data_IF_995423084321
#
_entry.id   IF_995423084321
#
_cell.length_a   1.000
_cell.length_b   1.000
_cell.length_c   1.000
_cell.angle_alpha   90.00
_cell.angle_beta   90.00
_cell.angle_gamma   90.00
#
_symmetry.space_group_name_H-M   'P 1'
#
loop_
_entity.id
_entity.type
_entity.pdbx_description
1 polymer ?
#
# COMPACT_ATOMS: atom_id res chain seq x y z
N UNK A 1 -25.23 -40.50 58.10
CA UNK A 1 -24.34 -39.16 58.20
C UNK A 1 -23.02 -38.81 57.05
N UNK A 2 -23.22 -37.75 56.19
CA UNK A 2 -21.96 -37.27 56.18
C UNK A 2 -20.87 -38.07 54.72
N UNK A 3 -21.58 -38.64 53.87
CA UNK A 3 -20.62 -38.81 52.70
C UNK A 3 -20.81 -38.38 51.45
N UNK A 4 -21.67 -36.87 51.45
CA UNK A 4 -22.29 -36.40 50.17
C UNK A 4 -21.95 -34.77 49.87
N UNK A 5 -20.91 -34.59 50.52
CA UNK A 5 -20.77 -33.09 50.52
C UNK A 5 -18.90 -33.07 49.65
N UNK A 6 -18.06 -33.74 49.10
CA UNK A 6 -17.12 -33.64 48.27
C UNK A 6 -17.13 -33.76 46.53
N UNK A 7 -18.29 -33.68 46.10
CA UNK A 7 -18.14 -34.00 44.78
C UNK A 7 -18.67 -32.67 43.94
N UNK A 8 -18.70 -31.61 44.88
CA UNK A 8 -18.72 -29.70 44.31
C UNK A 8 -17.72 -29.13 43.81
N UNK A 9 -15.97 -29.64 44.50
CA UNK A 9 -14.89 -28.75 44.12
C UNK A 9 -14.21 -29.58 43.21
N UNK A 10 -14.32 -30.16 42.19
CA UNK A 10 -13.93 -30.66 41.51
C UNK A 10 -14.49 -30.28 40.06
N UNK A 11 -14.95 -29.69 39.13
CA UNK A 11 -15.19 -28.70 38.40
C UNK A 11 -14.89 -27.65 38.14
N UNK A 12 -14.03 -26.95 38.28
CA UNK A 12 -13.76 -25.66 37.97
C UNK A 12 -12.44 -25.73 36.98
N UNK A 13 -12.17 -26.54 36.00
CA UNK A 13 -10.87 -26.62 35.28
C UNK A 13 -11.21 -25.93 34.52
N UNK A 14 -9.84 -24.66 34.90
CA UNK A 14 -9.52 -23.97 33.90
C UNK A 14 -9.94 -23.87 32.71
N UNK A 15 -11.08 -23.34 31.56
CA UNK A 15 -10.68 -23.03 30.60
C UNK A 15 -9.70 -21.01 30.79
N UNK A 16 -8.51 -21.52 30.49
CA UNK A 16 -7.71 -20.52 30.24
C UNK A 16 -7.75 -20.93 28.58
N UNK A 17 -8.03 -19.77 28.72
CA UNK A 17 -8.03 -19.69 26.48
C UNK A 17 -6.79 -19.29 26.74
N UNK A 18 -5.66 -19.66 26.23
CA UNK A 18 -4.54 -19.62 26.17
C UNK A 18 -4.62 -18.65 24.78
N UNK A 19 -4.98 -17.39 25.22
CA UNK A 19 -4.79 -16.17 23.95
C UNK A 19 -3.40 -16.83 23.16
N UNK A 20 -2.92 -17.34 22.17
CA UNK A 20 -1.94 -17.68 21.67
C UNK A 20 -2.00 -16.53 20.41
N UNK A 21 -0.47 -16.21 20.42
CA UNK A 21 -0.11 -14.85 19.61
C UNK A 21 0.16 -15.57 18.57
N UNK A 22 -0.89 -15.04 17.37
CA UNK A 22 -1.25 -15.59 16.01
C UNK A 22 -0.43 -14.24 15.75
N UNK A 23 0.27 -14.54 14.04
CA UNK A 23 0.98 -13.50 13.21
C UNK A 23 1.30 -13.92 11.64
N UNK A 24 0.44 -13.14 11.27
CA UNK A 24 0.36 -12.91 9.85
C UNK A 24 1.02 -11.99 8.93
N UNK A 25 1.35 -12.18 7.95
CA UNK A 25 2.38 -11.45 6.53
C UNK A 25 1.61 -11.12 5.76
N UNK A 26 1.32 -9.61 5.59
CA UNK A 26 0.67 -9.44 4.36
C UNK A 26 1.95 -8.94 3.11
N UNK A 27 1.47 -9.19 1.85
CA UNK A 27 2.14 -8.65 0.79
C UNK A 27 1.45 -7.31 0.58
N UNK A 28 1.75 -6.21 0.72
CA UNK A 28 1.06 -4.53 0.06
C UNK A 28 1.95 -3.89 -0.76
N UNK A 29 1.03 -2.91 -1.83
CA UNK A 29 1.52 -2.40 -2.15
C UNK A 29 2.16 -1.20 -2.06
N UNK A 30 3.48 -0.31 -2.07
CA UNK A 30 3.95 0.09 -1.15
C UNK A 30 3.52 1.60 -0.92
N UNK A 31 2.94 2.47 -1.76
CA UNK A 31 2.04 3.55 -1.30
C UNK A 31 1.01 3.04 -0.48
N UNK A 32 0.75 2.14 0.17
CA UNK A 32 -0.42 1.47 1.30
C UNK A 32 0.65 1.90 2.70
N UNK A 33 2.40 2.17 2.75
CA UNK A 33 2.99 2.17 3.54
C UNK A 33 2.23 2.30 5.01
N UNK A 34 2.37 3.88 4.93
CA UNK A 34 2.17 4.56 6.09
C UNK A 34 0.64 4.45 6.49
N UNK A 35 0.01 4.27 5.46
CA UNK A 35 -1.63 4.25 6.20
C UNK A 35 -1.61 2.90 6.77
N UNK A 36 -1.13 1.59 5.77
CA UNK A 36 -0.94 0.03 6.81
C UNK A 36 -0.49 0.02 7.76
N UNK A 37 0.65 0.96 8.29
CA UNK A 37 1.35 0.55 9.46
C UNK A 37 0.78 1.05 10.37
N UNK A 38 -0.54 2.64 10.04
CA UNK A 38 -1.29 3.51 11.07
C UNK A 38 -2.41 2.56 11.39
N UNK A 39 -2.90 1.72 10.27
CA UNK A 39 -4.23 1.18 10.43
C UNK A 39 -4.12 -0.31 11.20
N UNK A 40 -2.81 -1.09 10.97
CA UNK A 40 -2.20 -2.10 11.72
C UNK A 40 -1.86 -1.32 13.45
N UNK A 41 -1.43 -0.54 13.71
CA UNK A 41 -2.04 0.20 15.78
C UNK A 41 -2.56 -0.57 15.93
N UNK A 42 -3.69 0.67 14.86
CA UNK A 42 -5.29 0.80 15.71
C UNK A 42 -5.56 -0.62 15.80
N UNK A 43 -5.53 -1.53 14.71
CA UNK A 43 -6.35 -2.57 15.11
C UNK A 43 -5.56 -3.83 16.32
N UNK A 44 -4.44 -3.53 16.36
CA UNK A 44 -3.05 -4.60 17.23
C UNK A 44 -4.01 -3.84 18.77
N UNK A 45 -4.59 -2.76 18.92
CA UNK A 45 -4.94 -2.53 20.29
C UNK A 45 -5.73 -2.73 21.36
N UNK A 46 -6.92 -3.66 20.38
CA UNK A 46 -7.50 -4.57 20.83
C UNK A 46 -7.06 -6.30 21.51
N UNK A 47 -6.32 -6.69 20.48
CA UNK A 47 -5.39 -7.68 20.63
C UNK A 47 -3.96 -7.93 20.29
N UNK A 48 -3.47 -7.12 21.34
CA UNK A 48 -1.53 -6.78 21.68
C UNK A 48 -0.88 -7.85 21.42
N UNK A 49 -1.03 -9.02 21.45
CA UNK A 49 -0.18 -10.22 21.75
C UNK A 49 -0.26 -11.06 20.12
N UNK A 50 -0.94 -10.44 19.10
CA UNK A 50 -1.36 -10.38 17.63
C UNK A 50 0.01 -9.84 16.96
N UNK A 51 0.48 -10.42 15.98
CA UNK A 51 1.55 -9.58 15.24
C UNK A 51 1.11 -9.59 13.70
N UNK A 52 1.23 -8.34 12.95
CA UNK A 52 1.24 -8.03 10.99
C UNK A 52 2.62 -7.99 10.89
N UNK A 53 2.95 -8.86 10.26
CA UNK A 53 4.21 -8.38 9.54
C UNK A 53 3.73 -7.93 8.16
N UNK A 54 4.77 -6.83 7.56
CA UNK A 54 4.29 -6.40 6.09
C UNK A 54 5.34 -6.46 5.05
N UNK A 55 5.52 -6.58 4.16
CA UNK A 55 6.43 -7.16 2.83
C UNK A 55 5.59 -5.96 2.05
N UNK A 56 6.25 -4.62 1.88
CA UNK A 56 5.91 -3.82 0.75
C UNK A 56 7.09 -3.84 -0.11
N UNK A 57 5.85 -4.19 -1.34
CA UNK A 57 6.44 -4.01 -3.23
C UNK A 57 5.87 -3.41 -3.89
N UNK A 58 6.17 -3.32 -5.00
CA UNK A 58 5.26 -3.34 -6.52
C UNK A 58 3.85 -4.21 -6.59
N UNK A 59 3.02 -4.18 -6.82
CA UNK A 59 1.53 -5.24 -7.26
C UNK A 59 1.71 -6.11 -7.90
N UNK A 60 2.68 -5.58 -8.89
CA UNK A 60 2.95 -6.79 -10.26
C UNK A 60 3.90 -7.81 -9.32
N UNK A 61 4.61 -7.44 -9.12
CA UNK A 61 5.43 -8.73 -8.42
C UNK A 61 5.06 -9.44 -7.28
N UNK A 62 4.01 -8.83 -6.33
CA UNK A 62 3.53 -9.72 -5.26
C UNK A 62 2.20 -10.61 -5.52
N UNK A 63 2.00 -10.18 -6.97
CA UNK A 63 1.07 -11.24 -7.39
C UNK A 63 2.00 -12.20 -8.23
N UNK A 64 3.16 -12.16 -8.67
CA UNK A 64 3.81 -13.09 -9.31
C UNK A 64 4.26 -13.71 -7.97
N UNK A 65 4.99 -13.47 -7.24
CA UNK A 65 5.32 -14.40 -5.79
C UNK A 65 3.81 -14.81 -5.20
N UNK A 66 2.70 -14.83 -5.24
CA UNK A 66 1.60 -15.35 -4.71
C UNK A 66 1.95 -15.99 -5.57
N UNK A 67 1.81 -16.22 -6.97
CA UNK A 67 1.42 -17.51 -7.82
C UNK A 67 2.46 -18.14 -8.23
N UNK A 68 3.86 -17.76 -7.43
CA UNK A 68 4.81 -18.91 -7.19
C UNK A 68 4.67 -19.56 -5.86
N UNK A 69 3.93 -19.01 -5.11
CA UNK A 69 3.38 -19.74 -3.90
C UNK A 69 3.90 -19.23 -2.95
N UNK A 70 4.32 -18.06 -2.87
CA UNK A 70 5.24 -17.39 -1.36
C UNK A 70 3.80 -16.98 -0.39
N UNK A 71 3.95 -17.19 0.93
CA UNK A 71 2.90 -17.86 1.91
C UNK A 71 2.32 -16.76 2.04
N UNK A 72 2.14 -15.45 2.19
CA UNK A 72 1.29 -14.43 2.18
C UNK A 72 -0.20 -14.69 3.15
N UNK A 73 -0.58 -14.05 4.20
CA UNK A 73 -1.77 -14.17 4.24
C UNK A 73 -3.02 -13.39 3.57
N UNK A 74 -2.18 -11.94 3.26
CA UNK A 74 -2.83 -11.30 2.83
C UNK A 74 -2.17 -10.47 1.64
N UNK A 75 -3.19 -10.40 0.27
CA UNK A 75 -2.40 -9.83 -0.49
C UNK A 75 -3.65 -7.89 -0.60
N UNK A 76 -2.17 -6.76 -0.93
CA UNK A 76 -2.72 -5.60 -1.23
C UNK A 76 -2.46 -4.90 -2.26
N UNK A 77 -3.11 -4.59 -3.26
CA UNK A 77 -2.95 -4.54 -4.26
C UNK A 77 -3.23 -2.63 -4.58
N UNK A 78 -2.22 -1.86 -5.31
CA UNK A 78 -2.71 -0.56 -6.29
C UNK A 78 -2.94 -0.83 -7.64
N UNK A 79 -3.41 -1.99 -7.85
CA UNK A 79 -4.34 -2.30 -8.84
C UNK A 79 -5.66 -3.36 -8.96
N UNK A 80 -6.39 -3.26 -8.48
CA UNK A 80 -7.48 -4.17 -8.89
C UNK A 80 -7.84 -5.39 -9.24
N UNK A 81 -7.07 -5.49 -10.76
CA UNK A 81 -6.86 -6.46 -11.60
C UNK A 81 -5.93 -7.62 -11.68
N UNK A 82 -5.02 -7.00 -10.80
CA UNK A 82 -4.35 -8.18 -10.26
C UNK A 82 -4.77 -8.99 -9.12
N UNK A 83 -6.06 -8.70 -8.02
CA UNK A 83 -6.45 -9.27 -7.21
C UNK A 83 -7.40 -10.28 -8.29
N UNK A 84 -8.34 -9.58 -8.62
CA UNK A 84 -9.35 -10.35 -9.91
C UNK A 84 -8.46 -11.26 -10.60
N UNK A 85 -7.28 -11.33 -11.19
CA UNK A 85 -6.58 -12.24 -11.63
C UNK A 85 -6.66 -13.49 -10.76
N UNK A 86 -5.52 -13.18 -9.85
CA UNK A 86 -5.47 -14.16 -8.57
C UNK A 86 -6.54 -14.81 -8.32
N UNK A 87 -7.93 -13.92 -7.99
CA UNK A 87 -8.57 -14.81 -8.01
C UNK A 87 -9.69 -15.87 -8.97
N UNK A 88 -9.70 -15.44 -10.14
CA UNK A 88 -9.73 -16.52 -11.04
C UNK A 88 -8.96 -17.66 -11.52
N UNK A 89 -7.62 -17.17 -11.26
CA UNK A 89 -6.45 -18.56 -10.77
C UNK A 89 -6.44 -19.33 -9.93
N UNK A 90 -7.70 -19.48 -8.25
CA UNK A 90 -7.75 -19.76 -7.44
C UNK A 90 -6.51 -19.61 -6.54
N UNK A 91 -5.79 -18.28 -6.58
CA UNK A 91 -4.91 -17.93 -5.57
C UNK A 91 -4.97 -17.13 -4.37
N UNK A 92 -6.36 -16.99 -4.45
CA UNK A 92 -7.33 -15.79 -3.38
C UNK A 92 -8.44 -16.45 -3.47
N UNK A 93 -8.65 -16.11 -1.76
CA UNK A 93 -10.28 -17.13 -1.62
C UNK A 93 -11.22 -16.20 -2.05
N UNK A 94 -10.93 -14.77 -1.99
CA UNK A 94 -12.26 -14.15 -2.28
C UNK A 94 -12.24 -13.42 -2.91
N UNK A 95 -12.96 -12.65 -4.14
CA UNK A 95 -13.18 -11.54 -4.82
C UNK A 95 -12.32 -10.31 -4.70
N UNK A 96 -12.15 -9.43 -5.27
CA UNK A 96 -11.60 -8.42 -5.07
C UNK A 96 -12.19 -7.37 -4.60
N UNK A 97 -11.89 -7.16 -2.82
CA UNK A 97 -12.39 -5.47 -2.04
C UNK A 97 -11.91 -4.65 -2.19
N UNK A 98 -12.26 -3.42 -2.72
CA UNK A 98 -11.78 -2.16 -3.18
C UNK A 98 -11.54 -1.73 -1.50
N UNK A 99 -10.46 -1.34 -1.13
CA UNK A 99 -10.07 -0.25 -0.24
C UNK A 99 -9.85 1.40 -0.36
N UNK A 100 -9.61 1.49 -1.42
CA UNK A 100 -9.12 2.51 -2.33
C UNK A 100 -9.31 3.11 -3.40
N UNK A 101 -9.18 4.47 -4.01
CA UNK A 101 -8.58 4.78 -5.16
C UNK A 101 -7.74 5.80 -4.98
N UNK A 102 -6.06 5.41 -5.59
CA UNK A 102 -5.24 5.68 -5.02
C UNK A 102 -5.07 7.32 -6.31
N UNK A 103 -3.70 8.43 -5.58
CA UNK A 103 -3.48 9.36 -6.17
C UNK A 103 -2.09 9.87 -7.01
N UNK A 104 -1.78 10.15 -7.82
CA UNK A 104 -0.31 10.55 -8.41
C UNK A 104 -0.36 12.10 -7.92
N UNK A 105 1.32 12.47 -7.76
CA UNK A 105 1.30 13.97 -7.73
C UNK A 105 3.03 13.74 -8.16
N UNK A 106 3.34 14.66 -8.77
CA UNK A 106 4.54 15.21 -9.23
C UNK A 106 5.10 16.06 -7.77
N UNK A 107 6.50 15.85 -7.48
CA UNK A 107 6.96 15.88 -6.16
C UNK A 107 8.48 15.96 -6.57
N UNK A 108 9.11 16.90 -5.85
CA UNK A 108 10.53 17.13 -5.68
C UNK A 108 11.18 17.91 -4.36
N UNK A 109 12.20 17.11 -3.54
CA UNK A 109 12.98 17.80 -2.37
C UNK A 109 13.54 19.46 -3.03
N UNK A 110 13.93 19.07 -3.90
CA UNK A 110 14.77 20.52 -4.54
C UNK A 110 14.29 22.08 -4.12
N UNK A 111 14.74 22.51 -3.68
CA UNK A 111 14.52 23.92 -3.32
C UNK A 111 13.87 24.96 -4.49
N UNK A 112 14.69 24.60 -5.70
CA UNK A 112 13.69 25.30 -6.62
C UNK A 112 12.80 24.58 -7.61
N UNK A 113 11.66 23.68 -6.93
CA UNK A 113 10.46 23.14 -7.45
C UNK A 113 9.52 24.17 -7.14
N UNK A 114 8.17 24.03 -7.81
CA UNK A 114 7.47 25.16 -7.37
C UNK A 114 6.20 24.10 -8.46
N UNK A 115 5.43 23.88 -7.03
CA UNK A 115 4.17 23.14 -7.07
C UNK A 115 3.28 24.01 -8.21
N UNK A 116 2.95 25.08 -8.16
CA UNK A 116 2.38 25.51 -9.05
C UNK A 116 2.95 25.79 -10.66
N UNK A 117 4.02 25.65 -11.13
CA UNK A 117 4.43 25.24 -12.31
C UNK A 117 4.00 23.90 -12.75
N UNK A 118 3.57 22.49 -12.26
CA UNK A 118 3.17 21.87 -12.56
C UNK A 118 3.78 20.91 -13.30
N UNK A 119 3.54 20.73 -14.53
CA UNK A 119 4.45 19.89 -15.49
C UNK A 119 5.72 20.48 -16.35
N UNK A 120 5.31 21.77 -16.18
CA UNK A 120 6.86 23.23 -16.31
C UNK A 120 8.11 22.78 -15.57
N UNK A 121 8.37 22.40 -14.41
CA UNK A 121 9.08 21.91 -13.68
C UNK A 121 9.54 20.82 -14.30
N UNK A 122 9.28 20.09 -15.41
CA UNK A 122 9.91 18.91 -15.87
C UNK A 122 10.83 19.72 -16.87
N UNK A 123 10.70 20.91 -17.70
CA UNK A 123 11.52 21.63 -18.40
C UNK A 123 12.78 22.05 -17.53
N UNK A 124 12.68 22.40 -16.67
CA UNK A 124 13.59 23.47 -15.83
C UNK A 124 14.95 22.97 -16.23
N UNK A 125 16.39 23.85 -16.12
CA UNK A 125 17.87 23.31 -16.23
C UNK A 125 18.49 22.20 -14.95
N UNK A 126 17.85 22.73 -13.75
CA UNK A 126 17.81 21.50 -12.64
C UNK A 126 17.55 20.10 -12.44
N UNK A 127 16.37 19.89 -13.71
CA UNK A 127 15.73 18.62 -13.66
C UNK A 127 16.92 17.87 -14.96
N UNK A 128 17.50 16.49 -14.33
CA UNK A 128 18.28 15.58 -15.03
C UNK A 128 17.47 14.10 -14.74
N UNK A 129 17.25 14.10 -13.96
CA UNK A 129 17.07 12.98 -13.53
C UNK A 129 15.44 13.17 -13.10
N UNK A 130 14.61 12.04 -13.75
CA UNK A 130 12.70 11.47 -13.50
C UNK A 130 12.76 10.60 -12.63
N UNK A 131 12.30 10.73 -11.49
CA UNK A 131 12.44 8.93 -11.16
C UNK A 131 10.56 8.85 -11.47
N UNK A 132 10.77 7.61 -12.30
CA UNK A 132 9.13 7.27 -11.79
C UNK A 132 9.06 5.72 -11.43
N UNK A 133 8.04 5.36 -11.17
CA UNK A 133 8.29 3.33 -10.57
C UNK A 133 8.34 2.72 -11.74
N UNK A 134 8.55 1.34 -12.38
CA UNK A 134 8.75 0.50 -13.12
C UNK A 134 7.40 0.14 -13.30
N UNK A 135 6.88 0.89 -15.25
CA UNK A 135 5.81 0.85 -15.44
C UNK A 135 5.37 -0.61 -15.54
N UNK A 136 6.17 -1.21 -15.95
CA UNK A 136 6.26 -3.12 -16.32
C UNK A 136 5.34 -3.65 -14.97
N UNK A 137 5.42 -3.36 -13.92
CA UNK A 137 4.92 -3.95 -12.41
C UNK A 137 4.06 -3.39 -11.60
N UNK A 138 4.64 -1.91 -11.56
CA UNK A 138 4.43 -0.97 -10.55
C UNK A 138 3.02 -0.01 -11.05
N UNK A 139 2.28 -0.35 -10.40
CA UNK A 139 0.72 0.13 -11.13
C UNK A 139 0.92 1.91 -11.24
N UNK A 140 1.29 2.52 -10.13
CA UNK A 140 1.90 4.02 -10.21
C UNK A 140 3.22 4.26 -11.18
N UNK A 141 3.82 3.21 -11.84
CA UNK A 141 4.60 3.76 -12.70
C UNK A 141 3.72 3.28 -13.74
N UNK A 142 2.66 2.72 -14.25
CA UNK A 142 2.39 2.84 -15.58
C UNK A 142 1.41 4.03 -15.56
N UNK A 143 0.97 4.40 -14.66
CA UNK A 143 -0.04 6.11 -14.63
C UNK A 143 0.95 7.12 -14.22
N UNK A 144 2.45 7.37 -14.12
CA UNK A 144 3.20 7.90 -14.35
C UNK A 144 3.59 8.21 -16.28
N UNK A 145 3.76 7.23 -16.89
CA UNK A 145 3.94 7.05 -17.69
C UNK A 145 2.79 7.21 -18.70
N UNK A 146 1.48 6.58 -18.39
CA UNK A 146 0.28 7.32 -19.05
C UNK A 146 -0.07 8.94 -18.69
N UNK A 147 0.60 9.40 -17.67
CA UNK A 147 0.61 10.85 -17.49
C UNK A 147 1.02 11.46 -18.58
N UNK A 148 2.47 10.68 -18.56
CA UNK A 148 3.50 12.03 -19.95
C UNK A 148 2.95 11.19 -21.23
N UNK A 149 2.65 10.22 -21.29
CA UNK A 149 2.14 10.17 -22.93
C UNK A 149 1.02 10.55 -23.55
N UNK A 150 -0.16 11.08 -22.11
CA UNK A 150 -1.06 11.83 -22.67
C UNK A 150 -0.68 13.51 -22.84
N UNK A 151 0.44 13.77 -21.71
CA UNK A 151 1.42 15.03 -22.06
C UNK A 151 1.84 15.31 -23.48
N UNK A 152 2.12 14.05 -24.30
CA UNK A 152 3.30 14.19 -25.20
C UNK A 152 4.39 14.25 -24.83
N UNK A 153 4.89 13.79 -23.79
CA UNK A 153 6.81 14.42 -22.81
C UNK A 153 6.92 13.05 -23.17
N UNK A 154 6.25 11.88 -22.97
CA UNK A 154 7.26 10.90 -22.27
C UNK A 154 8.76 10.36 -23.51
N UNK A 155 8.54 10.94 -24.42
CA UNK A 155 9.13 10.85 -25.83
C UNK A 155 10.34 11.22 -25.20
N UNK A 156 10.24 12.62 -25.35
CA UNK A 156 11.33 13.38 -25.09
C UNK A 156 11.92 13.19 -23.45
N UNK A 157 11.15 12.37 -22.69
CA UNK A 157 11.78 12.35 -21.21
C UNK A 157 12.59 11.17 -21.04
N UNK A 158 12.02 10.14 -22.07
CA UNK A 158 12.43 8.59 -21.63
C UNK A 158 14.08 8.39 -20.92
N UNK A 159 15.41 9.22 -21.98
CA UNK A 159 16.28 9.39 -21.98
C UNK A 159 16.87 9.52 -20.27
N UNK A 160 15.83 10.82 -19.07
CA UNK A 160 16.14 11.19 -18.01
C UNK A 160 15.51 10.13 -16.87
N UNK A 161 14.67 9.15 -17.41
CA UNK A 161 13.82 8.52 -16.35
C UNK A 161 14.90 7.92 -15.54
N UNK A 162 14.39 7.69 -14.46
CA UNK A 162 15.06 6.44 -13.30
C UNK A 162 13.92 5.32 -12.81
N UNK A 163 13.85 4.87 -13.14
CA UNK A 163 13.29 3.47 -12.97
C UNK A 163 13.33 2.90 -11.19
N UNK A 164 12.29 3.43 -10.35
CA UNK A 164 12.38 2.25 -9.18
C UNK A 164 11.35 1.29 -9.48
N UNK A 165 12.12 0.12 -8.27
CA UNK A 165 11.19 -0.80 -8.49
C UNK A 165 9.42 -0.76 -7.67
N UNK A 166 9.73 0.24 -6.70
CA UNK A 166 8.19 0.82 -6.58
C UNK A 166 8.24 1.64 -5.84
N UNK A 167 7.04 2.28 -5.74
CA UNK A 167 6.53 3.52 -5.77
C UNK A 167 7.31 4.16 -4.06
N UNK A 168 8.04 3.75 -3.39
CA UNK A 168 8.26 4.27 -2.29
C UNK A 168 9.89 3.45 -3.00
N UNK A 169 10.18 2.89 -3.23
CA UNK A 169 12.09 3.21 -4.56
C UNK A 169 11.92 4.40 -4.74
N UNK A 170 10.87 4.52 -5.59
CA UNK A 170 10.63 5.73 -6.60
C UNK A 170 10.99 7.16 -6.09
N UNK A 171 10.18 7.68 -4.37
CA UNK A 171 10.34 8.32 -3.33
C UNK A 171 11.28 8.41 -3.02
N UNK A 172 12.39 7.62 -3.00
CA UNK A 172 13.47 7.45 -2.22
C UNK A 172 14.63 8.34 -2.70
N UNK A 173 14.73 7.62 -3.81
CA UNK A 173 15.61 8.32 -5.35
C UNK A 173 15.23 9.88 -5.19
N UNK A 174 14.26 10.25 -4.92
CA UNK A 174 14.00 11.81 -4.67
C UNK A 174 14.22 12.18 -3.49
N UNK A 175 13.98 11.79 -2.50
CA UNK A 175 14.80 12.37 -0.89
C UNK A 175 16.06 11.56 -0.80
N UNK A 176 16.90 11.21 -1.52
CA UNK A 176 17.95 10.75 -1.48
C UNK A 176 18.84 11.52 -2.83
N UNK A 177 18.17 12.49 -3.55
CA UNK A 177 19.01 13.10 -4.55
C UNK A 177 19.48 12.31 -5.90
N UNK A 178 18.87 10.93 -5.69
CA UNK A 178 19.71 9.93 -6.88
C UNK A 178 18.28 10.57 -8.49
N UNK A 179 17.25 10.92 -7.84
CA UNK A 179 16.56 11.17 -8.87
C UNK A 179 16.48 13.01 -8.38
N UNK A 180 15.82 13.73 -9.17
CA UNK A 180 15.79 15.26 -8.92
C UNK A 180 14.57 15.28 -8.56
N UNK A 181 13.82 15.04 -9.02
CA UNK A 181 12.00 15.19 -9.50
C UNK A 181 11.46 13.56 -9.58
N UNK A 182 10.39 13.50 -9.57
CA UNK A 182 9.44 12.56 -10.07
C UNK A 182 8.25 12.54 -9.91
N UNK A 183 7.48 11.59 -10.19
CA UNK A 183 5.67 10.84 -10.24
C UNK A 183 5.55 9.62 -8.72
N UNK A 184 4.97 10.39 -8.10
CA UNK A 184 4.95 9.45 -6.72
C UNK A 184 3.56 9.38 -6.50
N UNK A 185 3.62 8.68 -5.32
CA UNK A 185 1.98 8.25 -4.84
C UNK A 185 1.62 9.88 -3.79
N UNK A 186 0.24 10.21 -3.56
CA UNK A 186 0.13 11.33 -2.99
C UNK A 186 0.17 10.48 -1.39
N UNK A 187 -0.15 9.49 -1.25
CA UNK A 187 0.15 9.04 0.59
C UNK A 187 1.89 8.69 0.76
N UNK A 188 2.62 8.97 -0.12
CA UNK A 188 3.42 9.01 0.52
C UNK A 188 4.19 10.48 0.78
N UNK A 189 3.60 11.57 -0.28
CA UNK A 189 3.96 12.78 -0.58
C UNK A 189 3.28 13.73 1.20
N UNK A 190 2.28 13.05 1.84
CA UNK A 190 1.53 13.26 2.89
C UNK A 190 2.30 12.71 3.72
N UNK A 191 2.78 11.80 4.04
CA UNK A 191 3.99 10.80 4.66
C UNK A 191 4.84 12.18 5.67
N UNK A 192 4.60 11.97 6.77
CA UNK A 192 5.58 12.58 7.99
C UNK A 192 7.16 13.14 6.90
N UNK A 193 7.64 11.88 6.36
CA UNK A 193 9.29 12.42 5.43
C UNK A 193 9.07 13.70 4.83
N UNK A 194 8.03 13.41 4.16
CA UNK A 194 7.64 14.88 3.19
C UNK A 194 7.40 15.78 3.66
N UNK A 195 6.13 15.70 4.07
CA UNK A 195 5.08 16.64 4.94
C UNK A 195 5.59 17.40 5.87
N UNK A 196 6.87 17.11 6.75
CA UNK A 196 6.95 17.73 7.64
C UNK A 196 8.68 18.56 6.97
N UNK A 197 9.10 17.77 5.93
CA UNK A 197 10.05 17.72 5.22
C UNK A 197 10.80 19.28 4.93
N UNK A 198 11.84 19.56 4.02
CA UNK A 198 12.52 21.01 3.29
C UNK A 198 11.45 21.66 1.87
N UNK A 199 10.71 20.70 1.45
CA UNK A 199 9.80 21.08 0.40
C UNK A 199 8.91 20.17 0.60
N UNK A 200 7.74 20.49 1.36
CA UNK A 200 6.64 19.73 1.56
C UNK A 200 5.12 19.27 0.54
N UNK A 201 5.95 20.71 -0.53
CA UNK A 201 4.65 20.86 -1.26
C UNK A 201 4.54 19.91 -2.08
N UNK A 202 3.68 19.79 -3.38
CA UNK A 202 3.78 18.34 -4.61
C UNK A 202 2.59 19.27 -4.93
N UNK A 203 2.95 18.63 -6.79
CA UNK A 203 1.34 19.27 -7.56
C UNK A 203 0.74 17.93 -8.17
N UNK A 204 -0.44 18.07 -7.37
CA UNK A 204 -1.59 17.15 -7.80
C UNK A 204 -1.49 17.12 -9.33
N UNK A 205 -1.83 15.36 -9.73
CA UNK A 205 -1.92 15.23 -11.15
C UNK A 205 -3.08 15.05 -11.54
N UNK A 206 -3.91 15.38 -12.41
CA UNK A 206 -5.39 15.36 -12.89
C UNK A 206 -5.24 14.07 -12.85
N UNK A 207 -6.77 13.59 -12.93
CA UNK A 207 -7.24 12.13 -12.91
C UNK A 207 -7.23 11.61 -14.54
N UNK A 208 -7.97 12.25 -14.91
CA UNK A 208 -8.02 13.09 -16.76
C UNK A 208 -6.77 12.26 -17.38
N UNK A 209 -5.58 12.26 -16.74
CA UNK A 209 -4.29 11.93 -17.62
C UNK A 209 -3.50 10.87 -17.19
N UNK A 210 -4.63 9.45 -16.70
CA UNK A 210 -4.60 7.98 -16.49
C UNK A 210 -5.13 7.29 -16.22
N UNK A 211 -5.54 6.27 -16.46
CA UNK A 211 -6.83 5.25 -16.45
C UNK A 211 -6.47 5.46 -14.09
N UNK A 212 -8.01 5.37 -13.72
CA UNK A 212 -8.27 5.12 -12.38
C UNK A 212 -6.90 4.42 -11.48
N UNK A 213 -6.44 4.41 -10.17
CA UNK A 213 -6.09 3.60 -9.52
C UNK A 213 -6.59 2.95 -8.80
N UNK A 214 -7.54 2.04 -8.64
CA UNK A 214 -8.31 1.28 -7.70
C UNK A 214 -7.66 0.15 -7.18
N UNK A 215 -7.53 0.41 -6.12
CA UNK A 215 -6.65 -0.66 -5.14
C UNK A 215 -7.07 -1.24 -4.24
N UNK A 216 -7.64 -3.18 -4.61
CA UNK A 216 -8.07 -3.93 -4.10
C UNK A 216 -6.74 -5.04 -3.22
N UNK A 217 -8.10 -5.98 -2.32
CA UNK A 217 -7.23 -6.70 -1.61
C UNK A 217 -7.87 -7.85 -1.76
N UNK A 218 -7.65 -8.93 -1.20
CA UNK A 218 -8.01 -10.20 -0.41
C UNK A 218 -7.19 -10.93 0.12
N UNK A 219 -8.16 -11.99 0.94
CA UNK A 219 -7.10 -13.57 1.58
C UNK A 219 -6.90 -14.21 0.22
N UNK A 220 -5.55 -14.69 0.86
CA UNK A 220 -5.03 -15.68 -0.18
C UNK A 220 -5.11 -16.63 0.36
N UNK A 221 -4.88 -18.46 -0.67
CA UNK A 221 -5.72 -19.50 -0.29
C UNK A 221 -4.69 -19.96 1.00
N UNK A 222 -3.49 -19.75 1.40
CA UNK A 222 -2.45 -19.77 2.27
C UNK A 222 -3.23 -19.66 3.22
N UNK A 223 -3.68 -18.68 3.74
CA UNK A 223 -4.49 -18.20 4.79
C UNK A 223 -6.01 -18.25 5.28
N UNK A 224 -6.27 -19.28 4.00
CA UNK A 224 -8.12 -20.07 4.33
C UNK A 224 -8.54 -20.29 5.41
N UNK A 225 -7.77 -20.72 6.79
CA UNK A 225 -8.45 -21.02 7.63
C UNK A 225 -7.24 -20.28 9.04
N UNK A 226 -7.22 -18.66 8.57
CA UNK A 226 -6.13 -17.97 9.51
C UNK A 226 -7.62 -16.85 9.79
N UNK A 227 -7.89 -17.43 11.36
CA UNK A 227 -9.16 -16.36 11.74
C UNK A 227 -8.34 -15.05 12.14
N UNK A 228 -7.19 -14.78 12.64
CA UNK A 228 -6.67 -13.37 12.41
C UNK A 228 -6.51 -12.90 11.06
N UNK A 229 -6.42 -13.34 9.94
CA UNK A 229 -6.35 -12.89 8.62
C UNK A 229 -7.64 -12.28 8.02
N UNK A 230 -8.76 -13.15 8.57
CA UNK A 230 -9.81 -13.01 8.18
C UNK A 230 -10.21 -11.30 9.27
N UNK A 231 -10.36 -11.35 10.35
CA UNK A 231 -10.19 -10.57 11.41
C UNK A 231 -9.83 -9.41 10.66
N UNK A 232 -8.46 -8.93 10.52
CA UNK A 232 -8.04 -8.40 9.52
C UNK A 232 -8.23 -7.90 8.21
N UNK A 233 -8.84 -8.90 7.31
CA UNK A 233 -9.72 -8.39 6.21
C UNK A 233 -10.84 -7.52 6.51
N UNK A 234 -11.29 -8.38 7.53
CA UNK A 234 -13.01 -7.45 7.65
C UNK A 234 -12.83 -6.22 8.38
N UNK A 235 -11.67 -5.48 9.35
CA UNK A 235 -11.18 -4.62 9.78
C UNK A 235 -11.01 -3.61 8.25
N UNK A 236 -9.92 -3.88 7.41
CA UNK A 236 -9.77 -2.56 6.33
C UNK A 236 -11.23 -2.32 5.96
N UNK A 237 -11.77 -2.93 6.18
CA UNK A 237 -13.47 -2.10 5.48
C UNK A 237 -14.19 -1.24 6.75
N UNK A 238 -13.70 -1.32 7.70
CA UNK A 238 -14.70 -1.02 9.11
C UNK A 238 -13.67 0.88 8.62
N UNK A 239 -15.14 1.73 9.52
CA UNK A 239 -14.91 3.56 9.31
C UNK A 239 -13.47 4.05 9.56
N UNK A 240 -13.00 3.52 10.72
CA UNK A 240 -11.91 3.57 11.59
C UNK A 240 -10.51 2.90 10.61
N UNK A 241 -10.31 2.01 10.01
CA UNK A 241 -9.51 1.57 8.70
C UNK A 241 -9.49 3.05 7.58
N UNK A 242 -10.92 3.36 6.93
CA UNK A 242 -10.82 3.96 5.91
C UNK A 242 -10.64 5.69 6.30
N UNK A 243 -10.82 5.87 7.74
CA UNK A 243 -10.38 7.13 7.95
C UNK A 243 -9.10 7.91 7.85
N UNK A 244 -7.99 6.63 8.04
CA UNK A 244 -6.87 6.73 8.36
C UNK A 244 -6.21 6.60 6.79
N UNK A 245 -6.79 5.65 5.93
CA UNK A 245 -7.01 5.66 4.39
C UNK A 245 -7.10 7.16 3.98
N UNK A 246 -8.02 7.82 4.23
CA UNK A 246 -8.27 9.26 3.62
C UNK A 246 -6.92 10.12 4.04
N UNK A 247 -6.63 10.05 5.80
CA UNK A 247 -5.97 10.57 6.50
C UNK A 247 -4.34 10.78 5.24
N UNK A 248 -4.06 9.75 4.52
CA UNK A 248 -2.71 9.61 3.68
C UNK A 248 -3.56 9.51 2.12
N UNK A 249 -4.80 10.84 2.08
CA UNK A 249 -4.82 11.33 0.51
C UNK A 249 -5.37 9.74 -0.23
N UNK A 250 -5.82 8.97 0.37
CA UNK A 250 -6.81 7.59 -0.41
C UNK A 250 -8.02 7.90 -0.93
N UNK A 251 -8.36 7.92 -1.93
CA UNK A 251 -10.05 8.72 -1.84
C UNK A 251 -10.63 6.96 -1.77
N UNK A 252 -11.58 7.24 -0.19
CA UNK A 252 -12.57 5.72 0.07
C UNK A 252 -13.54 6.06 -0.31
N UNK A 253 -14.40 5.32 -1.28
CA UNK A 253 -15.59 5.26 -1.26
C UNK A 253 -16.58 4.40 -0.33
#
# INVERSE_FOLDING_TARGET
MRVKKIAALLLSLCFTNTLYADTITLFAASDLRFALDEVKEVFLKTNPNNKIETIYGSSGKGMHQIENGAPYHLFFSANEDFVEKLYKKGFVIEPSKLYAQGRVVLWSKNKNFNSKKGFENLKEPWVKKIAIANPSHAPYGEKAKQTLLSLKMYENLESKLVLGENISQTTQFIESGAADIGVIALSLALAPSISKGSNPDYFLIDSKLHKPLLQGYSITKYAAQSLLAREFYDFIGSSEAKEILKKYGFEVK
#
